data_IF_724586507235
#
_entry.id   IF_724586507235
#
_cell.length_a   1.000
_cell.length_b   1.000
_cell.length_c   1.000
_cell.angle_alpha   90.00
_cell.angle_beta   90.00
_cell.angle_gamma   90.00
#
_symmetry.space_group_name_H-M   'P 1'
#
loop_
_entity.id
_entity.type
_entity.pdbx_description
1 polymer ?
#
# COMPACT_ATOMS: atom_id res chain seq x y z
N UNK A 1 -7.08 3.45 7.46
CA UNK A 1 -6.06 3.59 6.59
C UNK A 1 -4.68 4.30 7.34
N UNK A 2 -4.99 5.51 7.97
CA UNK A 2 -3.57 6.40 8.49
C UNK A 2 -3.14 5.35 9.80
N UNK A 3 -3.51 4.16 10.31
CA UNK A 3 -2.91 3.12 11.39
C UNK A 3 -1.61 2.23 10.12
N UNK A 4 -2.33 2.48 9.01
CA UNK A 4 -1.45 1.67 8.27
C UNK A 4 -0.22 2.32 8.14
N UNK A 5 0.05 3.46 7.78
CA UNK A 5 1.25 4.51 7.15
C UNK A 5 2.08 4.28 8.57
N UNK A 6 1.29 4.53 10.04
CA UNK A 6 2.56 5.12 11.13
C UNK A 6 2.38 3.52 11.39
N UNK A 7 2.20 2.17 11.13
CA UNK A 7 2.68 0.95 11.18
C UNK A 7 4.20 0.44 10.24
N UNK A 8 3.91 1.16 8.94
CA UNK A 8 5.09 1.02 7.94
C UNK A 8 6.42 1.96 8.91
N UNK A 9 6.09 3.18 9.15
CA UNK A 9 7.35 3.98 9.73
C UNK A 9 7.78 3.31 10.85
N UNK A 10 7.08 2.55 11.83
CA UNK A 10 7.80 1.87 12.87
C UNK A 10 8.06 1.06 12.66
N UNK A 11 8.15 0.00 11.63
CA UNK A 11 8.60 -0.86 10.53
C UNK A 11 10.02 -0.24 10.06
N UNK A 12 10.00 0.49 9.46
CA UNK A 12 11.21 1.43 8.58
C UNK A 12 12.32 1.41 9.73
N UNK A 13 12.08 2.08 10.80
CA UNK A 13 12.79 2.59 12.12
C UNK A 13 13.36 1.58 12.16
N UNK A 14 12.48 0.28 12.50
CA UNK A 14 13.53 -0.63 13.18
C UNK A 14 14.43 -1.61 12.26
N UNK A 15 13.63 -1.86 11.30
CA UNK A 15 14.37 -3.07 9.88
C UNK A 15 15.07 -2.06 8.67
N UNK A 16 15.15 -0.87 8.71
CA UNK A 16 15.27 0.06 7.58
C UNK A 16 14.40 -0.29 6.18
N UNK A 17 13.52 -1.42 6.36
CA UNK A 17 12.79 -1.43 4.78
C UNK A 17 11.57 -1.51 5.26
N UNK A 18 10.44 -1.60 4.50
CA UNK A 18 9.18 -2.11 4.28
C UNK A 18 9.32 -3.54 4.27
N UNK A 19 8.36 -4.07 4.96
CA UNK A 19 8.02 -5.62 4.90
C UNK A 19 8.13 -6.31 3.48
N UNK A 20 8.54 -7.48 2.94
CA UNK A 20 8.43 -8.04 1.73
C UNK A 20 7.24 -8.43 1.43
N UNK A 21 6.88 -8.73 3.16
CA UNK A 21 5.09 -9.56 2.68
C UNK A 21 4.27 -9.09 4.19
N UNK A 22 3.22 -8.38 4.04
CA UNK A 22 2.75 -7.90 5.14
C UNK A 22 2.14 -8.95 6.04
N UNK A 23 2.57 -10.18 5.86
CA UNK A 23 2.27 -11.45 7.09
C UNK A 23 3.52 -10.78 8.06
N UNK A 24 4.51 -10.38 7.70
CA UNK A 24 6.14 -10.71 8.38
C UNK A 24 5.25 -9.27 9.83
N UNK A 25 4.52 -8.01 9.44
CA UNK A 25 4.20 -6.88 10.42
C UNK A 25 3.65 -8.14 11.47
N UNK A 26 3.48 -9.09 11.25
CA UNK A 26 2.27 -10.25 11.95
C UNK A 26 2.86 -11.12 12.91
N UNK A 27 4.28 -11.27 12.26
CA UNK A 27 5.26 -12.49 12.18
C UNK A 27 6.38 -11.27 13.81
N UNK A 28 6.38 -10.28 13.09
CA UNK A 28 6.89 -9.38 13.97
C UNK A 28 6.34 -8.84 15.28
N UNK A 29 5.10 -8.96 15.16
CA UNK A 29 4.31 -8.24 16.16
C UNK A 29 3.86 -6.78 16.52
N UNK A 30 4.03 -6.19 14.76
CA UNK A 30 3.65 -4.79 14.64
C UNK A 30 1.86 -4.73 14.24
N UNK A 31 1.50 -6.04 14.15
CA UNK A 31 -0.17 -6.56 13.24
C UNK A 31 -0.37 -7.66 13.82
N UNK A 32 -1.78 -7.60 14.37
CA UNK A 32 -2.58 -8.68 14.62
C UNK A 32 -2.93 -9.41 13.14
N UNK A 33 -3.11 -10.87 13.11
CA UNK A 33 -3.32 -11.41 11.90
C UNK A 33 -4.82 -10.82 11.41
N UNK A 34 -6.10 -10.45 12.64
CA UNK A 34 -7.39 -9.86 12.19
C UNK A 34 -7.66 -8.86 11.58
N UNK A 35 -6.20 -7.67 12.18
CA UNK A 35 -6.31 -6.65 10.81
C UNK A 35 -5.44 -6.63 10.09
N UNK A 36 -4.81 -7.87 9.74
CA UNK A 36 -3.86 -8.50 8.33
C UNK A 36 -5.54 -8.14 7.15
N UNK A 37 -6.11 -8.77 7.67
CA UNK A 37 -7.60 -9.58 6.80
C UNK A 37 -7.97 -8.43 6.37
N UNK A 38 -8.33 -7.05 7.21
CA UNK A 38 -8.63 -5.77 7.21
C UNK A 38 -7.94 -4.86 6.27
N UNK A 39 -6.63 -4.99 6.67
CA UNK A 39 -5.96 -4.21 5.48
C UNK A 39 -5.66 -4.81 4.11
N UNK A 40 -5.64 -6.20 3.98
CA UNK A 40 -6.12 -6.87 2.36
C UNK A 40 -7.27 -6.50 1.34
N UNK A 41 -8.07 -5.56 2.49
CA UNK A 41 -9.15 -4.96 1.71
C UNK A 41 -9.26 -3.85 2.12
N UNK A 42 -9.67 -2.89 1.51
CA UNK A 42 -10.60 -1.11 1.21
C UNK A 42 -11.36 -1.13 1.09
N UNK A 43 -12.62 -0.65 1.99
CA UNK A 43 -13.52 -0.14 1.61
C UNK A 43 -13.72 1.06 0.65
N UNK A 44 -13.78 0.98 -0.39
CA UNK A 44 -13.90 1.86 -1.63
C UNK A 44 -15.73 1.34 -1.97
N UNK A 45 -16.03 2.86 -2.55
CA UNK A 45 -16.75 3.14 -3.55
C UNK A 45 -18.88 1.82 -2.38
N UNK A 46 -18.19 2.00 -1.13
CA UNK A 46 -19.92 1.03 -0.60
C UNK A 46 -19.08 -0.30 -0.67
N UNK A 47 -18.00 -0.93 -1.15
CA UNK A 47 -17.99 -2.72 -1.47
C UNK A 47 -16.52 -2.58 -0.30
N UNK A 48 -16.00 -4.08 0.17
CA UNK A 48 -14.89 -4.61 0.32
C UNK A 48 -14.06 -4.87 -0.73
N UNK A 49 -12.93 -4.54 -1.27
CA UNK A 49 -12.12 -4.43 -2.40
C UNK A 49 -10.71 -5.14 -1.95
N UNK A 50 -10.24 -6.27 -2.22
CA UNK A 50 -9.00 -6.72 -2.05
C UNK A 50 -7.98 -5.60 -2.79
N UNK A 51 -7.10 -5.61 -1.73
CA UNK A 51 -5.65 -4.59 -2.36
C UNK A 51 -4.44 -5.04 -2.43
N UNK A 52 -3.80 -4.87 -3.07
CA UNK A 52 -2.54 -5.70 -3.63
C UNK A 52 -0.99 -4.57 -3.08
N UNK A 53 -0.53 -5.15 -2.45
CA UNK A 53 0.75 -4.91 -1.82
C UNK A 53 2.00 -5.06 -2.45
N UNK A 54 2.13 -3.16 -2.24
CA UNK A 54 3.81 -3.62 -3.45
C UNK A 54 5.30 -3.46 -2.27
N UNK A 55 5.55 -4.50 -1.86
CA UNK A 55 7.11 -4.60 -1.33
C UNK A 55 8.28 -3.68 -1.86
N UNK A 56 9.24 -3.10 -1.20
CA UNK A 56 10.68 -2.76 -1.39
C UNK A 56 11.01 -1.28 -0.79
N UNK A 57 9.73 -0.28 -0.49
CA UNK A 57 9.89 1.14 -0.24
C UNK A 57 10.41 1.31 1.18
N UNK A 58 10.44 2.61 1.66
CA UNK A 58 11.12 3.21 3.14
C UNK A 58 10.22 4.28 3.62
N UNK A 59 9.91 4.78 4.35
CA UNK A 59 9.26 6.01 4.57
C UNK A 59 10.17 7.21 4.04
N UNK A 60 11.32 7.04 3.45
CA UNK A 60 12.21 8.18 3.16
C UNK A 60 12.32 7.68 1.15
N UNK A 61 11.62 7.73 1.00
CA UNK A 61 10.94 7.06 -0.52
C UNK A 61 10.27 8.08 -1.04
N UNK A 62 9.93 8.40 -2.03
CA UNK A 62 9.40 9.68 -2.67
C UNK A 62 7.99 9.60 -2.45
N UNK A 63 7.58 10.72 -1.66
CA UNK A 63 5.84 10.57 -0.50
C UNK A 63 5.03 9.88 -2.02
N UNK A 64 5.20 10.43 -2.80
CA UNK A 64 3.54 10.03 -4.14
C UNK A 64 4.42 8.22 -4.59
N UNK A 65 5.04 7.37 -3.82
CA UNK A 65 5.50 6.30 -4.30
C UNK A 65 3.74 5.46 -3.78
N UNK A 66 3.62 4.40 -4.64
CA UNK A 66 2.18 3.46 -4.12
C UNK A 66 3.13 2.35 -3.14
N UNK A 67 2.52 2.27 -2.15
CA UNK A 67 2.68 1.18 -1.27
C UNK A 67 1.53 -0.40 -1.27
N UNK A 68 0.19 0.27 -1.69
CA UNK A 68 -0.96 -0.55 -2.23
C UNK A 68 -1.61 -0.34 -3.52
N UNK A 69 -2.57 -0.78 -4.09
CA UNK A 69 -3.48 -0.77 -4.85
C UNK A 69 -4.42 -1.80 -5.37
N UNK A 70 -5.65 -1.46 -5.86
CA UNK A 70 -6.45 -2.10 -6.09
C UNK A 70 -6.21 -3.31 -7.57
N UNK A 71 -6.18 -4.91 -7.11
CA UNK A 71 -5.68 -5.47 -8.48
C UNK A 71 -6.07 -5.00 -9.95
N UNK A 72 -7.65 -4.94 -10.06
CA UNK A 72 -8.20 -4.03 -11.22
C UNK A 72 -8.69 -2.52 -11.01
N UNK A 73 -9.28 -2.18 -12.22
CA UNK A 73 -9.75 -1.30 -12.40
C UNK A 73 -11.32 -1.35 -11.37
N UNK A 74 -11.69 -0.23 -11.05
CA UNK A 74 -13.34 -0.02 -10.72
C UNK A 74 -13.43 0.99 -11.46
N UNK A 75 -14.78 0.81 -12.39
CA UNK A 75 -15.28 2.27 -13.00
C UNK A 75 -14.05 2.91 -13.62
N UNK A 76 -13.38 1.94 -14.42
CA UNK A 76 -12.45 2.63 -15.21
C UNK A 76 -11.07 3.14 -14.59
N UNK A 77 -11.32 3.23 -12.26
CA UNK A 77 -10.72 4.09 -12.22
C UNK A 77 -9.33 2.84 -11.07
N UNK A 78 -8.35 3.71 -11.08
CA UNK A 78 -7.19 2.24 -9.38
C UNK A 78 -7.78 3.12 -8.31
N UNK A 79 -8.01 3.04 -6.84
CA UNK A 79 -7.62 3.64 -6.32
C UNK A 79 -6.27 2.35 -5.17
N UNK A 80 -5.62 3.53 -4.52
CA UNK A 80 -4.30 3.56 -4.25
C UNK A 80 -3.69 3.73 -3.27
N UNK A 81 -2.55 3.60 -2.45
CA UNK A 81 -2.24 3.88 -1.18
C UNK A 81 -0.90 4.46 -1.39
N UNK A 82 -0.09 5.61 -1.17
CA UNK A 82 0.65 6.16 -1.03
C UNK A 82 1.56 6.11 -0.01
N UNK A 83 2.79 6.36 0.16
CA UNK A 83 3.56 6.30 1.64
C UNK A 83 3.35 7.27 2.82
N UNK A 84 2.86 8.11 2.22
CA UNK A 84 2.17 9.50 2.98
C UNK A 84 1.22 9.19 3.75
N UNK A 85 -0.12 7.83 3.21
CA UNK A 85 -0.87 7.16 4.06
C UNK A 85 -1.83 7.87 3.41
N UNK A 86 -2.16 8.68 2.24
CA UNK A 86 -2.77 9.19 1.14
C UNK A 86 -3.72 8.19 0.52
N UNK A 87 -4.69 7.97 0.59
CA UNK A 87 -5.71 7.41 -0.24
C UNK A 87 -6.45 8.10 -1.45
N UNK A 88 -5.69 7.46 -3.04
CA UNK A 88 -6.20 8.43 -3.83
C UNK A 88 -7.16 7.44 -5.18
N UNK A 89 -7.73 7.84 -5.85
CA UNK A 89 -8.40 7.11 -7.15
C UNK A 89 -7.83 7.70 -8.18
N UNK A 90 -7.63 7.15 -9.31
CA UNK A 90 -7.55 7.32 -10.68
C UNK A 90 -7.63 6.81 -11.97
N UNK A 91 -7.60 7.28 -12.90
CA UNK A 91 -7.78 6.55 -14.03
C UNK A 91 -6.99 5.78 -13.90
N UNK A 92 -7.49 4.05 -15.11
CA UNK A 92 -6.29 3.43 -15.07
C UNK A 92 -5.45 3.71 -16.11
N UNK A 93 -5.21 4.26 -17.16
CA UNK A 93 -4.18 4.63 -18.52
C UNK A 93 -3.19 5.36 -17.32
N UNK A 94 -3.35 6.48 -16.00
CA UNK A 94 -2.35 7.32 -15.24
C UNK A 94 -1.87 6.29 -14.41
N UNK A 95 -3.05 5.21 -13.79
CA UNK A 95 -2.60 4.41 -12.44
C UNK A 95 -1.43 3.66 -13.21
N UNK A 96 -1.27 3.37 -14.47
CA UNK A 96 -0.52 2.35 -15.43
C UNK A 96 1.10 3.11 -15.67
N UNK A 97 0.70 4.21 -15.45
CA UNK A 97 1.79 4.93 -16.45
C UNK A 97 2.92 5.34 -14.91
N UNK A 98 2.15 5.46 -13.68
CA UNK A 98 2.78 5.88 -12.73
C UNK A 98 3.59 4.82 -12.19
N UNK A 99 2.78 3.32 -11.81
CA UNK A 99 3.61 2.12 -11.52
C UNK A 99 4.37 1.45 -12.56
N UNK A 100 4.46 1.98 -13.23
CA UNK A 100 5.67 1.74 -14.42
C UNK A 100 6.56 2.83 -14.67
N UNK A 101 6.47 4.11 -14.12
CA UNK A 101 7.53 4.94 -13.44
C UNK A 101 8.38 4.16 -11.91
N UNK A 102 7.49 4.20 -11.37
CA UNK A 102 8.01 3.78 -10.19
C UNK A 102 8.53 2.39 -10.28
N UNK A 103 8.63 1.17 -10.84
CA UNK A 103 8.74 -0.09 -10.85
C UNK A 103 10.36 0.16 -11.73
N UNK A 104 9.98 1.21 -12.85
CA UNK A 104 11.95 1.12 -13.52
C UNK A 104 12.45 1.94 -13.17
N UNK A 105 12.64 1.93 -11.55
CA UNK A 105 13.39 2.88 -10.48
C UNK A 105 14.59 1.51 -9.93
N UNK A 106 14.47 0.42 -10.12
CA UNK A 106 14.67 -0.64 -10.05
C UNK A 106 16.40 -0.44 -10.28
#
# INVERSE_FOLDING_TARGET
MKKMYYLFIDYDIDEGKFPEQLEDLVKKGYLKQDTLTMLNSCHADGEDRPLVYIPGFRTSDHSATIIMHTPAPIDGKRTYLRIDGEVKTMKEASFQQLIKVQGARE
#
